data_IF_657804714504
#
_entry.id   IF_657804714504
#
_cell.length_a   1.000
_cell.length_b   1.000
_cell.length_c   1.000
_cell.angle_alpha   90.00
_cell.angle_beta   90.00
_cell.angle_gamma   90.00
#
_symmetry.space_group_name_H-M   'P 1'
#
loop_
_entity.id
_entity.type
_entity.pdbx_description
1 polymer ?
#
# COMPACT_ATOMS: atom_id res chain seq x y z
N UNK A 1 -36.18 19.60 -17.49
CA UNK A 1 -36.98 20.78 -16.73
C UNK A 1 -36.51 22.04 -17.22
N UNK A 2 -37.29 23.07 -17.22
CA UNK A 2 -36.81 24.68 -16.74
C UNK A 2 -37.12 25.57 -16.07
N UNK A 3 -36.95 26.03 -14.93
CA UNK A 3 -37.03 26.84 -14.28
C UNK A 3 -37.05 28.47 -13.81
N UNK A 4 -38.04 28.89 -13.82
CA UNK A 4 -38.01 30.97 -13.95
C UNK A 4 -37.29 31.23 -13.52
N UNK A 5 -36.50 32.39 -13.24
CA UNK A 5 -35.36 32.94 -12.14
C UNK A 5 -36.68 34.41 -12.09
N UNK A 6 -36.76 34.24 -10.73
CA UNK A 6 -37.84 34.74 -10.25
C UNK A 6 -36.90 36.33 -9.80
N UNK A 7 -36.85 37.79 -9.89
CA UNK A 7 -36.10 38.52 -9.32
C UNK A 7 -37.19 39.67 -8.49
N UNK A 8 -37.74 39.51 -6.90
CA UNK A 8 -38.80 40.32 -6.40
C UNK A 8 -38.86 41.48 -6.68
N UNK A 9 -37.53 42.14 -6.36
CA UNK A 9 -37.28 43.63 -6.64
C UNK A 9 -37.74 44.18 -8.20
N UNK A 10 -37.48 43.50 -9.15
CA UNK A 10 -37.68 43.72 -10.32
C UNK A 10 -39.44 43.46 -10.66
N UNK A 11 -40.02 42.27 -10.09
CA UNK A 11 -41.09 41.89 -10.05
C UNK A 11 -42.32 42.96 -9.48
N UNK A 12 -41.30 43.46 -8.58
CA UNK A 12 -42.24 44.53 -7.67
C UNK A 12 -42.39 46.15 -8.72
N UNK A 13 -41.11 45.86 -9.04
CA UNK A 13 -40.79 47.49 -10.15
C UNK A 13 -41.92 47.70 -11.64
N UNK A 14 -41.55 46.49 -11.86
CA UNK A 14 -42.24 46.25 -13.45
C UNK A 14 -43.87 45.49 -13.55
N UNK A 15 -44.16 44.99 -12.47
CA UNK A 15 -45.56 44.65 -12.51
C UNK A 15 -45.95 43.52 -13.37
N UNK A 16 -46.98 43.68 -14.20
CA UNK A 16 -47.21 42.99 -14.92
C UNK A 16 -46.73 42.90 -16.23
N UNK A 17 -45.60 43.81 -16.40
CA UNK A 17 -44.78 44.00 -17.63
C UNK A 17 -43.29 42.82 -17.05
N UNK A 18 -43.22 42.14 -15.90
CA UNK A 18 -42.59 41.54 -15.67
C UNK A 18 -42.49 40.08 -16.08
N UNK A 19 -41.75 39.29 -17.09
CA UNK A 19 -42.00 37.57 -17.07
C UNK A 19 -41.21 36.57 -16.40
N UNK A 20 -39.80 37.20 -16.45
CA UNK A 20 -38.76 36.73 -15.26
C UNK A 20 -37.26 37.12 -15.44
N UNK A 21 -36.06 36.95 -14.85
CA UNK A 21 -34.73 37.02 -15.24
C UNK A 21 -34.18 36.04 -15.65
N UNK A 22 -34.63 35.30 -16.14
CA UNK A 22 -34.16 34.09 -17.31
C UNK A 22 -34.89 32.77 -17.00
N UNK A 23 -34.04 32.06 -17.06
CA UNK A 23 -34.64 30.25 -17.02
C UNK A 23 -33.39 29.78 -16.89
N UNK A 24 -33.29 28.75 -15.68
CA UNK A 24 -32.36 27.76 -15.41
C UNK A 24 -33.14 26.53 -15.85
N UNK A 25 -31.94 25.81 -16.88
CA UNK A 25 -32.38 24.65 -17.39
C UNK A 25 -31.07 23.49 -17.10
N UNK A 26 -31.48 22.40 -16.68
CA UNK A 26 -30.89 21.33 -16.34
C UNK A 26 -30.89 20.32 -18.07
N UNK A 27 -29.77 20.24 -18.35
CA UNK A 27 -29.73 19.25 -19.48
C UNK A 27 -29.56 17.57 -19.31
N UNK A 28 -28.78 17.42 -18.01
CA UNK A 28 -29.00 16.18 -17.60
C UNK A 28 -28.96 16.06 -15.76
N UNK A 29 -29.65 14.98 -15.16
CA UNK A 29 -29.48 14.78 -14.04
C UNK A 29 -29.23 13.35 -13.98
N UNK A 30 -28.29 13.18 -13.23
CA UNK A 30 -27.75 11.86 -13.11
C UNK A 30 -27.74 10.95 -11.61
N UNK A 31 -28.06 10.60 -10.75
CA UNK A 31 -28.10 10.47 -9.55
C UNK A 31 -26.83 9.23 -9.65
N UNK A 32 -25.58 9.34 -9.31
CA UNK A 32 -24.62 8.00 -9.21
C UNK A 32 -24.81 7.97 -8.07
N UNK A 33 -25.07 6.56 -7.77
CA UNK A 33 -24.64 5.76 -5.97
C UNK A 33 -22.82 5.93 -5.82
N UNK A 34 -22.45 6.51 -4.71
CA UNK A 34 -20.96 6.67 -4.32
C UNK A 34 -21.30 5.64 -3.65
N UNK A 35 -20.34 4.47 -3.89
CA UNK A 35 -19.38 3.62 -2.79
C UNK A 35 -19.05 3.84 -2.03
N UNK A 36 -18.83 4.21 -0.74
CA UNK A 36 -17.43 4.51 0.37
C UNK A 36 -16.77 2.90 0.12
N UNK A 37 -15.30 3.22 0.88
CA UNK A 37 -14.38 2.31 1.30
C UNK A 37 -14.96 1.01 1.91
N UNK A 38 -16.01 1.46 3.06
CA UNK A 38 -16.76 0.80 3.60
C UNK A 38 -17.67 -0.08 3.14
N UNK A 39 -18.56 0.30 2.21
CA UNK A 39 -19.37 -0.61 1.72
C UNK A 39 -18.61 -1.82 0.68
N UNK A 40 -17.65 -1.74 0.39
CA UNK A 40 -17.02 -2.46 -0.65
C UNK A 40 -16.22 -3.55 0.74
N UNK A 41 -15.55 -3.46 1.44
CA UNK A 41 -15.50 -4.23 2.89
C UNK A 41 -16.43 -4.82 3.17
N UNK A 42 -17.64 -4.16 3.34
CA UNK A 42 -18.70 -4.79 3.81
C UNK A 42 -19.60 -6.02 2.74
N UNK A 43 -19.27 -5.50 1.46
CA UNK A 43 -19.52 -6.68 0.06
C UNK A 43 -18.57 -7.76 0.36
N UNK A 44 -17.93 -7.66 0.93
CA UNK A 44 -16.75 -8.81 1.14
C UNK A 44 -15.19 -8.82 0.12
N UNK A 45 -15.36 -7.88 0.09
CA UNK A 45 -13.59 -7.22 -0.57
C UNK A 45 -12.57 -7.36 0.52
N UNK A 46 -11.72 -8.19 0.01
CA UNK A 46 -10.67 -8.35 1.33
C UNK A 46 -9.02 -7.69 0.67
N UNK A 47 -8.57 -7.64 1.90
CA UNK A 47 -7.19 -6.02 1.32
C UNK A 47 -6.23 -7.19 1.49
N UNK A 48 -5.29 -7.74 0.37
CA UNK A 48 -4.13 -8.40 0.45
C UNK A 48 -3.22 -7.99 0.56
N UNK A 49 -1.96 -8.28 1.84
CA UNK A 49 -1.19 -7.30 2.20
C UNK A 49 0.14 -8.18 1.91
N UNK A 50 1.10 -7.83 1.22
CA UNK A 50 2.61 -7.54 1.17
C UNK A 50 3.46 -6.68 2.39
N UNK A 51 4.01 -7.06 2.76
CA UNK A 51 5.09 -5.97 3.82
C UNK A 51 6.76 -6.51 3.18
N UNK A 52 7.15 -5.35 2.79
CA UNK A 52 8.58 -5.10 2.06
C UNK A 52 9.72 -4.59 3.18
N UNK A 53 10.42 -5.38 3.75
CA UNK A 53 11.40 -4.50 4.86
C UNK A 53 13.06 -4.35 3.94
N UNK A 54 13.34 -3.62 4.04
CA UNK A 54 14.62 -2.64 3.88
C UNK A 54 15.65 -3.39 4.60
N UNK A 55 16.93 -4.20 4.44
CA UNK A 55 17.97 -4.97 4.47
C UNK A 55 19.45 -4.63 3.97
N UNK A 56 19.25 -3.27 3.83
CA UNK A 56 20.35 -2.20 3.35
C UNK A 56 21.55 -2.29 4.64
N UNK A 57 22.61 -1.95 4.22
CA UNK A 57 23.92 -1.48 5.08
C UNK A 57 23.88 -0.19 5.83
N UNK A 58 23.07 0.84 5.14
CA UNK A 58 23.05 2.02 5.59
C UNK A 58 22.12 1.57 7.28
N UNK A 59 21.04 1.09 7.70
CA UNK A 59 21.17 0.73 9.00
C UNK A 59 21.42 -0.07 9.86
N UNK A 60 22.85 0.18 9.61
CA UNK A 60 23.90 0.01 10.64
C UNK A 60 23.90 -1.76 10.79
N UNK A 61 24.58 -2.26 11.58
CA UNK A 61 25.13 -3.68 11.46
C UNK A 61 24.18 -4.31 12.96
N UNK A 62 23.73 -5.15 12.53
CA UNK A 62 22.60 -5.69 13.70
C UNK A 62 23.07 -5.90 15.10
N UNK A 63 24.37 -6.47 15.19
CA UNK A 63 24.77 -6.45 16.44
C UNK A 63 25.19 -5.11 17.22
N UNK A 64 25.01 -4.28 16.80
CA UNK A 64 25.42 -2.43 17.61
C UNK A 64 23.75 -1.97 17.81
N UNK A 65 24.38 -1.64 18.90
CA UNK A 65 22.90 -1.07 19.49
C UNK A 65 22.13 0.12 18.81
N UNK A 66 23.14 1.05 17.92
CA UNK A 66 22.63 2.15 17.31
C UNK A 66 22.26 1.35 15.64
N UNK A 67 22.52 0.47 15.66
CA UNK A 67 21.38 0.01 14.44
C UNK A 67 20.11 -0.01 14.35
N UNK A 68 19.32 0.65 13.50
CA UNK A 68 17.98 0.35 13.21
C UNK A 68 17.36 -1.07 13.36
N UNK A 69 18.12 -1.97 12.95
CA UNK A 69 17.66 -3.25 13.01
C UNK A 69 18.08 -3.96 14.65
N UNK A 70 18.55 -3.37 15.44
CA UNK A 70 19.06 -3.81 16.75
C UNK A 70 18.01 -4.80 17.36
N UNK A 71 18.65 -5.68 17.22
CA UNK A 71 18.20 -7.23 17.96
C UNK A 71 18.13 -7.04 19.86
N UNK A 72 17.04 -6.45 20.45
CA UNK A 72 16.98 -6.69 21.76
C UNK A 72 16.11 -7.29 22.70
N UNK A 73 16.10 -7.81 23.79
CA UNK A 73 15.09 -8.17 24.51
C UNK A 73 14.10 -7.46 25.21
N UNK A 74 15.05 -6.45 25.37
CA UNK A 74 14.01 -5.06 26.26
C UNK A 74 13.26 -4.82 25.67
N UNK A 75 13.80 -3.93 24.79
CA UNK A 75 13.23 -3.34 23.96
C UNK A 75 12.95 -3.45 21.96
N UNK A 76 11.80 -3.28 21.31
CA UNK A 76 11.50 -3.91 20.05
C UNK A 76 12.25 -2.37 19.05
N UNK A 77 12.69 -2.77 17.72
CA UNK A 77 13.94 -1.93 17.37
C UNK A 77 12.44 -1.12 16.20
N UNK A 78 12.51 -0.19 15.52
CA UNK A 78 11.99 1.03 14.72
C UNK A 78 10.79 0.03 13.67
N UNK A 79 11.92 -0.90 13.08
CA UNK A 79 11.38 -1.86 11.96
C UNK A 79 9.95 -2.74 13.16
N UNK A 80 10.61 -2.95 14.06
CA UNK A 80 9.51 -4.34 14.49
C UNK A 80 7.95 -2.88 15.01
N UNK A 81 8.67 -2.54 15.68
CA UNK A 81 7.54 -0.99 16.21
C UNK A 81 6.47 -0.56 14.63
N UNK A 82 7.13 -0.25 13.36
CA UNK A 82 6.42 -0.09 12.09
C UNK A 82 5.80 -1.22 11.90
N UNK A 83 6.50 -2.80 12.03
CA UNK A 83 6.06 -3.59 11.68
C UNK A 83 4.67 -4.07 12.51
N UNK A 84 4.66 -3.98 13.68
CA UNK A 84 3.21 -3.93 14.80
C UNK A 84 2.37 -3.29 14.38
N UNK A 85 2.28 -1.61 14.56
CA UNK A 85 1.63 -0.63 14.55
C UNK A 85 0.74 -0.93 12.95
N UNK A 86 1.59 -0.97 12.05
CA UNK A 86 0.34 -1.01 10.93
C UNK A 86 -0.66 -3.01 10.33
N UNK A 87 0.46 -3.93 11.01
CA UNK A 87 0.26 -5.04 11.04
C UNK A 87 -1.17 -5.45 11.71
N UNK A 88 -0.86 -5.10 13.08
CA UNK A 88 -2.16 -5.08 14.01
C UNK A 88 -3.31 -4.58 13.52
N UNK A 89 -3.63 -3.81 13.02
CA UNK A 89 -5.06 -3.13 12.01
C UNK A 89 -5.49 -3.67 10.74
N UNK A 90 -4.03 -3.62 10.04
CA UNK A 90 -4.56 -4.27 8.47
C UNK A 90 -4.53 -5.89 8.48
N UNK A 91 -4.22 -6.65 9.24
CA UNK A 91 -4.81 -8.34 9.46
C UNK A 91 -6.01 -8.37 9.13
N UNK A 92 -7.35 -7.30 10.15
CA UNK A 92 -8.85 -7.83 10.32
C UNK A 92 -9.23 -7.31 9.07
N UNK A 93 -8.69 -6.90 7.97
CA UNK A 93 -9.21 -6.33 6.44
C UNK A 93 -9.06 -7.73 5.60
N UNK A 94 -8.41 -9.07 6.57
CA UNK A 94 -8.29 -10.33 5.25
C UNK A 94 -8.69 -11.54 5.86
N UNK A 95 -9.49 -12.05 5.70
CA UNK A 95 -9.98 -12.86 6.88
C UNK A 95 -9.05 -14.08 6.92
N UNK A 96 -8.30 -14.23 6.15
CA UNK A 96 -7.36 -15.43 5.75
C UNK A 96 -5.45 -15.23 6.73
N UNK A 97 -5.67 -13.86 7.35
CA UNK A 97 -4.40 -12.79 7.90
C UNK A 97 -3.39 -13.12 7.39
N UNK A 98 -3.01 -13.77 5.74
CA UNK A 98 -2.24 -13.97 5.42
C UNK A 98 -1.56 -12.80 4.69
N UNK A 99 0.11 -12.65 4.99
CA UNK A 99 1.35 -11.13 5.08
C UNK A 99 1.95 -11.83 3.94
N UNK A 100 1.98 -11.43 2.52
CA UNK A 100 3.52 -11.67 2.35
C UNK A 100 4.57 -10.88 2.64
N UNK A 101 5.62 -11.66 3.57
CA UNK A 101 6.85 -11.05 3.94
C UNK A 101 8.12 -11.28 3.11
N UNK A 102 8.42 -9.47 2.51
CA UNK A 102 9.81 -9.54 1.84
C UNK A 102 10.80 -9.21 2.39
N UNK A 103 11.60 -9.32 2.22
CA UNK A 103 13.49 -8.06 2.72
C UNK A 103 13.71 -7.97 1.15
N UNK A 104 14.52 -6.84 1.13
CA UNK A 104 15.68 -6.34 0.06
C UNK A 104 16.52 -5.90 0.39
N UNK A 105 17.70 -5.67 -0.63
CA UNK A 105 18.94 -4.98 -0.52
C UNK A 105 19.99 -5.96 0.60
N UNK A 106 19.70 -7.20 0.50
CA UNK A 106 20.98 -7.89 1.27
C UNK A 106 21.27 -8.95 0.22
N UNK A 107 22.15 -9.66 0.61
CA UNK A 107 23.09 -11.08 0.42
C UNK A 107 22.61 -12.13 1.12
N UNK A 108 21.82 -12.99 0.90
CA UNK A 108 21.42 -13.80 1.29
C UNK A 108 22.83 -15.36 1.72
N UNK A 109 22.57 -16.03 2.75
CA UNK A 109 23.90 -17.46 2.12
C UNK A 109 22.79 -18.19 1.80
N UNK A 110 24.04 -18.85 0.70
CA UNK A 110 25.33 -19.08 0.60
C UNK A 110 25.85 -18.79 -0.49
N UNK A 111 25.01 -17.59 -0.75
CA UNK A 111 25.22 -16.44 -2.14
C UNK A 111 26.56 -15.42 -1.84
N UNK A 112 26.96 -14.94 -3.04
CA UNK A 112 27.89 -13.69 -2.52
C UNK A 112 27.63 -12.53 -3.43
N UNK A 113 25.94 -12.59 -4.05
CA UNK A 113 25.55 -11.74 -4.84
C UNK A 113 24.31 -11.14 -4.02
N UNK A 114 24.29 -9.79 -3.67
CA UNK A 114 22.98 -9.38 -3.87
C UNK A 114 21.29 -9.66 -4.29
N UNK A 115 21.06 -10.47 -3.02
CA UNK A 115 19.47 -10.10 -3.60
C UNK A 115 18.33 -9.22 -3.64
N UNK A 116 18.04 -8.32 -4.92
CA UNK A 116 16.93 -7.40 -4.58
C UNK A 116 15.63 -7.75 -4.27
N UNK A 117 15.43 -8.79 -3.91
CA UNK A 117 14.16 -9.26 -3.13
C UNK A 117 14.11 -10.81 -2.73
N UNK A 118 13.71 -10.72 -1.47
CA UNK A 118 13.72 -12.32 -1.09
C UNK A 118 12.69 -12.53 -0.19
N UNK A 119 11.83 -13.70 0.17
CA UNK A 119 10.95 -14.20 1.42
C UNK A 119 11.52 -14.07 2.68
N UNK A 120 11.31 -13.59 3.75
CA UNK A 120 11.17 -13.70 4.70
C UNK A 120 11.64 -15.21 5.63
N UNK A 121 10.78 -15.59 5.39
CA UNK A 121 11.05 -16.96 5.92
C UNK A 121 11.56 -18.09 5.01
N UNK A 122 12.18 -17.69 3.76
CA UNK A 122 13.08 -18.08 3.27
C UNK A 122 12.45 -19.22 2.18
N UNK A 123 11.22 -19.48 2.10
CA UNK A 123 10.35 -20.36 1.39
C UNK A 123 10.00 -19.58 -0.13
N UNK A 124 10.08 -20.58 -1.12
CA UNK A 124 9.31 -20.54 -2.21
C UNK A 124 8.06 -19.86 -2.28
N UNK A 125 7.53 -19.52 -0.95
CA UNK A 125 5.92 -18.95 -0.49
C UNK A 125 6.16 -17.74 0.53
N UNK A 126 6.20 -16.72 0.44
CA UNK A 126 6.57 -15.94 0.98
C UNK A 126 5.80 -15.25 2.28
N UNK A 127 4.69 -16.31 2.16
CA UNK A 127 3.41 -15.97 2.92
C UNK A 127 3.49 -16.46 4.31
N UNK A 128 3.18 -15.33 5.20
CA UNK A 128 3.13 -16.03 6.61
C UNK A 128 1.72 -15.19 7.34
N UNK A 129 1.49 -16.07 8.59
CA UNK A 129 0.21 -16.05 9.22
C UNK A 129 0.44 -14.24 10.43
N UNK A 130 -0.88 -13.27 10.31
CA UNK A 130 -0.86 -11.98 11.20
C UNK A 130 0.90 -11.68 11.59
N UNK A 131 0.32 -10.48 12.26
CA UNK A 131 1.74 -10.08 12.83
C UNK A 131 2.83 -10.35 13.38
N UNK A 132 2.27 -11.76 14.29
CA UNK A 132 3.09 -12.80 14.21
C UNK A 132 4.18 -13.52 14.12
N UNK A 133 3.83 -13.91 12.63
CA UNK A 133 4.68 -14.52 11.62
C UNK A 133 5.29 -13.38 10.75
N UNK A 134 5.02 -12.30 10.56
CA UNK A 134 5.73 -11.24 10.11
C UNK A 134 6.87 -11.07 10.75
N UNK A 135 6.84 -10.94 11.95
CA UNK A 135 7.71 -10.27 13.29
C UNK A 135 8.74 -11.89 13.50
N UNK A 136 8.45 -12.89 13.20
CA UNK A 136 9.09 -14.25 13.56
C UNK A 136 10.29 -13.97 12.24
N UNK A 137 9.36 -13.77 10.87
CA UNK A 137 9.99 -13.76 9.25
C UNK A 137 10.96 -13.16 9.53
N UNK A 138 10.57 -11.84 9.94
CA UNK A 138 11.68 -10.73 10.11
C UNK A 138 12.67 -11.03 10.81
N UNK A 139 12.88 -11.62 11.74
CA UNK A 139 13.68 -12.00 12.73
C UNK A 139 14.32 -13.09 12.53
N UNK A 140 13.81 -13.87 11.66
CA UNK A 140 14.42 -14.93 11.14
C UNK A 140 15.60 -15.04 10.07
N UNK A 141 14.96 -14.03 9.37
CA UNK A 141 15.75 -13.50 8.20
C UNK A 141 16.76 -12.66 8.54
N UNK A 142 16.66 -11.36 9.49
CA UNK A 142 17.52 -10.61 9.99
C UNK A 142 19.14 -11.75 11.01
N UNK A 143 18.84 -12.45 11.25
CA UNK A 143 20.11 -13.23 11.65
C UNK A 143 20.24 -13.82 10.86
N UNK A 144 20.47 -14.01 9.69
CA UNK A 144 21.10 -14.74 8.38
C UNK A 144 21.41 -14.32 7.27
N UNK A 145 20.89 -13.03 7.07
CA UNK A 145 21.28 -12.29 5.54
C UNK A 145 22.25 -11.78 6.18
N UNK A 146 23.35 -11.13 5.26
CA UNK A 146 24.30 -9.30 5.15
C UNK A 146 23.63 -8.49 4.98
N UNK A 147 23.93 -7.73 5.54
CA UNK A 147 23.19 -5.96 5.50
C UNK A 147 23.93 -5.77 4.26
N UNK A 148 23.32 -5.04 2.98
CA UNK A 148 24.10 -4.29 1.75
C UNK A 148 23.51 -3.70 1.47
N UNK A 149 23.62 -3.86 -0.14
CA UNK A 149 22.57 -2.53 -0.93
C UNK A 149 22.75 -2.95 -2.68
N UNK A 150 22.30 -2.04 -3.64
CA UNK A 150 21.55 -0.97 -3.35
C UNK A 150 20.16 -1.21 -2.65
N UNK A 151 19.44 -0.26 -2.63
CA UNK A 151 18.07 0.38 -1.86
C UNK A 151 17.30 0.38 -2.96
N UNK A 152 16.70 -0.69 -3.77
CA UNK A 152 15.85 -0.81 -5.12
C UNK A 152 14.72 -0.75 -4.58
N UNK A 153 13.61 -0.15 -4.68
CA UNK A 153 11.63 -0.47 -4.53
C UNK A 153 11.10 -1.28 -5.89
N UNK A 154 11.55 -0.87 -7.29
CA UNK A 154 11.52 -1.51 -8.22
C UNK A 154 11.46 -2.94 -8.24
N UNK A 155 12.19 -3.75 -7.56
CA UNK A 155 11.80 -5.45 -7.60
C UNK A 155 10.79 -5.67 -7.38
N UNK A 156 10.33 -5.40 -5.80
CA UNK A 156 9.35 -5.51 -4.83
C UNK A 156 7.93 -5.09 -5.43
N UNK A 157 7.70 -4.08 -6.23
CA UNK A 157 6.61 -3.18 -6.76
C UNK A 157 6.26 -4.23 -7.96
N UNK A 158 7.09 -4.51 -8.51
CA UNK A 158 6.90 -5.41 -9.67
C UNK A 158 6.88 -7.11 -9.38
N UNK A 159 7.23 -7.96 -8.23
CA UNK A 159 6.78 -9.21 -7.88
C UNK A 159 4.81 -8.70 -7.12
N UNK A 160 4.95 -8.24 -6.48
CA UNK A 160 3.59 -7.77 -5.64
C UNK A 160 2.55 -7.46 -7.19
N UNK A 161 3.21 -7.03 -7.71
CA UNK A 161 2.40 -6.64 -9.08
C UNK A 161 1.61 -7.67 -9.79
N UNK A 162 2.56 -8.39 -10.13
CA UNK A 162 2.47 -9.44 -10.85
C UNK A 162 1.71 -10.59 -10.05
N UNK A 163 1.75 -10.95 -8.78
CA UNK A 163 0.90 -11.59 -7.80
C UNK A 163 -0.37 -10.77 -7.69
N UNK A 164 -0.51 -9.52 -7.86
CA UNK A 164 -1.81 -8.76 -8.08
C UNK A 164 -2.29 -9.01 -9.21
N UNK A 165 -2.11 -8.78 -10.24
CA UNK A 165 -2.30 -9.24 -11.52
C UNK A 165 -2.70 -10.47 -11.77
N UNK A 166 -2.33 -11.52 -11.06
CA UNK A 166 -2.66 -12.79 -11.33
C UNK A 166 -4.48 -13.20 -10.82
N UNK A 167 -4.27 -12.45 -9.14
CA UNK A 167 -5.37 -12.24 -8.58
C UNK A 167 -6.95 -11.58 -9.30
N UNK A 168 -6.31 -10.51 -9.78
CA UNK A 168 -7.78 -9.26 -10.72
C UNK A 168 -7.82 -9.99 -11.52
N UNK A 169 -7.49 -11.38 -12.63
CA UNK A 169 -8.49 -12.05 -13.78
C UNK A 169 -9.84 -11.51 -13.45
N UNK A 170 -10.11 -11.67 -12.23
CA UNK A 170 -11.52 -11.57 -11.83
C UNK A 170 -11.39 -9.90 -11.50
N UNK A 171 -12.06 -8.84 -12.70
CA UNK A 171 -12.43 -7.62 -12.35
C UNK A 171 -13.42 -7.03 -11.55
N UNK A 172 -13.47 -8.17 -10.41
CA UNK A 172 -14.60 -7.67 -10.00
C UNK A 172 -14.96 -7.39 -8.21
N UNK A 173 -13.05 -6.65 -8.19
CA UNK A 173 -13.48 -5.50 -6.84
C UNK A 173 -13.62 -6.49 -5.83
N UNK A 174 -13.38 -8.10 -5.38
CA UNK A 174 -13.23 -8.54 -5.15
C UNK A 174 -11.71 -8.36 -3.42
N UNK A 175 -10.89 -8.60 -4.86
CA UNK A 175 -9.37 -8.48 -3.66
C UNK A 175 -8.60 -7.18 -4.09
N UNK A 176 -8.22 -6.45 -3.05
CA UNK A 176 -7.21 -4.89 -3.34
C UNK A 176 -5.64 -5.63 -2.62
N UNK A 177 -4.85 -5.27 -3.39
CA UNK A 177 -3.38 -5.71 -2.90
C UNK A 177 -2.87 -4.38 -1.97
N UNK A 178 -2.48 -4.78 -1.48
CA UNK A 178 -1.68 -3.26 -0.36
C UNK A 178 -0.11 -4.04 -0.39
N UNK A 179 0.91 -3.00 -0.93
CA UNK A 179 1.96 -3.07 -0.72
C UNK A 179 2.56 -1.82 0.63
N UNK A 180 3.21 -2.49 1.91
CA UNK A 180 4.00 -1.90 2.43
C UNK A 180 5.57 -1.80 2.75
N UNK A 181 6.15 -0.81 2.36
CA UNK A 181 7.81 -0.57 2.53
C UNK A 181 8.29 -0.10 3.49
N UNK A 182 9.16 -0.58 3.87
CA UNK A 182 9.51 0.19 5.47
C UNK A 182 11.01 0.27 5.23
N UNK A 183 11.66 1.14 5.57
CA UNK A 183 12.99 1.78 5.02
C UNK A 183 13.59 2.90 5.95
N UNK A 184 14.66 3.21 5.63
CA UNK A 184 15.88 4.07 6.33
C UNK A 184 15.51 5.39 5.51
N UNK A 185 15.38 5.38 4.51
CA UNK A 185 14.75 6.53 3.73
C UNK A 185 15.92 6.93 2.39
N UNK A 186 16.69 5.92 2.44
CA UNK A 186 17.98 5.97 0.86
C UNK A 186 17.69 5.12 0.21
N UNK A 187 16.68 6.04 -1.15
CA UNK A 187 16.26 5.02 -2.58
C UNK A 187 17.51 5.42 -3.78
N UNK A 188 18.19 3.93 -4.11
CA UNK A 188 19.13 4.04 -4.96
C UNK A 188 18.47 4.07 -6.38
N UNK A 189 17.02 3.58 -6.58
CA UNK A 189 16.72 3.32 -8.30
C UNK A 189 15.24 4.39 -8.37
N UNK A 190 15.48 5.53 -7.93
CA UNK A 190 14.29 6.40 -7.89
C UNK A 190 13.36 6.62 -9.23
N UNK A 191 14.02 7.12 -10.30
CA UNK A 191 13.78 6.69 -11.84
C UNK A 191 12.69 5.71 -11.98
N UNK A 192 13.72 4.67 -11.78
CA UNK A 192 13.27 2.84 -11.91
C UNK A 192 11.96 2.80 -11.48
N UNK A 193 11.87 3.44 -9.89
CA UNK A 193 10.77 3.14 -8.97
C UNK A 193 9.34 3.79 -9.42
N UNK A 194 9.88 5.05 -9.85
CA UNK A 194 8.96 6.01 -10.12
C UNK A 194 7.62 5.13 -11.73
N UNK A 195 8.52 4.49 -12.65
CA UNK A 195 8.34 3.89 -13.55
C UNK A 195 6.92 2.33 -13.31
N UNK A 196 8.37 1.95 -12.01
CA UNK A 196 7.38 0.56 -11.40
C UNK A 196 6.09 1.39 -11.35
N UNK A 197 5.55 2.61 -10.07
CA UNK A 197 4.55 3.00 -9.56
C UNK A 197 3.32 3.80 -10.88
N UNK A 198 4.09 4.31 -11.92
CA UNK A 198 3.23 4.67 -13.12
C UNK A 198 2.67 3.09 -13.72
N UNK A 199 3.34 2.21 -14.10
CA UNK A 199 3.05 0.99 -14.58
C UNK A 199 1.94 -0.03 -13.69
N UNK A 200 1.97 0.11 -12.63
CA UNK A 200 1.25 -0.52 -11.81
C UNK A 200 -0.33 0.29 -11.14
N UNK A 201 -0.06 1.47 -11.60
CA UNK A 201 -1.40 2.60 -11.58
C UNK A 201 -2.14 2.50 -13.06
N UNK A 202 -1.97 2.22 -13.64
CA UNK A 202 -2.55 2.23 -15.41
C UNK A 202 -3.84 0.91 -14.97
N UNK A 203 -4.70 0.48 -14.94
CA UNK A 203 -5.98 -0.29 -15.34
C UNK A 203 -6.01 -1.34 -16.36
#
# INVERSE_FOLDING_TARGET
MSFKLINEKKRAKKGDKYKNSGTLEFNSVELLKQYSFLDFIAGGTQLDFAVAVDFTASNGAVHKPTSLHSISTAQPNQYEIAIRAVIDICQHYNNSKLFDAFGFGAILPPQTCVSPIFSLNFDANPSVVGVRGVMEAYRYALNRVTLYGPTNFKPVIQEVAKKASRISSKTDGSRYQVLLIITDGAISDLAATKTAIIAVSEP
#
